data_IF_382357094865
#
_entry.id   IF_382357094865
#
_cell.length_a   1.000
_cell.length_b   1.000
_cell.length_c   1.000
_cell.angle_alpha   90.00
_cell.angle_beta   90.00
_cell.angle_gamma   90.00
#
_symmetry.space_group_name_H-M   'P 1'
#
loop_
_entity.id
_entity.type
_entity.pdbx_description
1 polymer ?
#
# COMPACT_ATOMS: atom_id res chain seq x y z
N UNK A 1 -24.88 -6.25 0.26
CA UNK A 1 -24.56 -6.45 1.78
C UNK A 1 -23.29 -6.79 1.30
N UNK A 2 -22.28 -6.54 2.07
CA UNK A 2 -20.66 -6.65 2.02
C UNK A 2 -20.28 -6.83 3.69
N UNK A 3 -19.30 -7.83 3.80
CA UNK A 3 -19.31 -8.06 5.09
C UNK A 3 -17.66 -7.67 5.15
N UNK A 4 -17.11 -7.35 6.07
CA UNK A 4 -15.17 -6.97 6.08
C UNK A 4 -15.15 -7.81 7.52
N UNK A 5 -14.17 -8.95 7.24
CA UNK A 5 -13.52 -9.74 8.65
C UNK A 5 -12.45 -9.12 8.45
N UNK A 6 -12.12 -8.93 10.06
CA UNK A 6 -10.75 -8.57 10.50
C UNK A 6 -10.19 -9.76 11.75
N UNK A 7 -9.01 -9.89 11.61
CA UNK A 7 -8.52 -10.92 13.10
C UNK A 7 -7.87 -9.92 13.95
N UNK A 8 -7.66 -8.77 13.36
CA UNK A 8 -7.31 -7.73 14.97
C UNK A 8 -8.23 -6.79 15.02
N UNK A 9 -7.78 -5.80 16.11
CA UNK A 9 -9.13 -5.28 16.91
C UNK A 9 -9.35 -3.58 15.61
N UNK A 10 -10.39 -2.78 15.79
CA UNK A 10 -10.03 -1.05 16.00
C UNK A 10 -9.26 -1.07 16.69
N UNK A 11 -8.05 -0.15 16.16
CA UNK A 11 -6.74 0.89 16.79
C UNK A 11 -7.90 2.20 16.93
N UNK A 12 -7.09 2.80 18.47
CA UNK A 12 -7.88 3.85 18.83
C UNK A 12 -7.68 5.00 18.57
N UNK A 13 -6.51 5.29 17.27
CA UNK A 13 -6.45 6.42 16.80
C UNK A 13 -5.42 7.56 17.51
N UNK A 14 -4.68 6.69 18.46
CA UNK A 14 -3.53 7.02 19.37
C UNK A 14 -2.38 7.36 18.85
N UNK A 15 -1.39 8.35 19.56
CA UNK A 15 -0.09 8.36 18.80
C UNK A 15 0.78 7.61 18.10
N UNK A 16 0.89 6.14 18.47
CA UNK A 16 1.92 5.12 17.81
C UNK A 16 1.26 4.61 16.23
N UNK A 17 0.37 5.29 15.66
CA UNK A 17 -0.37 5.35 15.01
C UNK A 17 -0.43 6.20 13.93
N UNK A 18 -0.91 7.22 14.75
CA UNK A 18 -1.40 8.65 13.79
C UNK A 18 -0.22 9.59 13.40
N UNK A 19 0.93 9.57 14.55
CA UNK A 19 1.71 10.31 14.58
C UNK A 19 3.04 9.97 13.85
N UNK A 20 3.68 10.73 12.55
CA UNK A 20 4.85 9.89 11.76
C UNK A 20 6.07 9.51 12.52
N UNK A 21 5.90 10.17 13.55
CA UNK A 21 7.56 10.38 14.34
C UNK A 21 7.56 9.24 15.28
N UNK A 22 6.39 8.45 15.75
CA UNK A 22 6.11 6.94 16.32
C UNK A 22 6.23 5.89 15.43
N UNK A 23 6.81 5.87 13.79
CA UNK A 23 7.11 4.85 13.51
C UNK A 23 7.94 3.75 13.82
N UNK A 24 7.37 2.81 13.78
CA UNK A 24 7.98 1.49 14.82
C UNK A 24 7.29 1.24 16.20
N UNK A 25 6.41 2.13 16.98
CA UNK A 25 5.80 1.29 17.79
C UNK A 25 4.96 0.87 17.93
N UNK A 26 4.41 0.09 16.84
CA UNK A 26 3.29 -0.78 16.63
C UNK A 26 3.59 -2.13 16.25
N UNK A 27 5.11 -2.07 16.47
CA UNK A 27 6.01 -3.21 15.63
C UNK A 27 6.34 -4.19 17.21
N UNK A 28 5.83 -4.96 17.33
CA UNK A 28 5.59 -6.50 18.29
C UNK A 28 4.43 -5.89 19.32
N UNK A 29 3.52 -4.70 18.91
CA UNK A 29 2.56 -5.31 19.88
C UNK A 29 1.00 -6.07 19.42
N UNK A 30 -0.13 -5.35 20.18
CA UNK A 30 -1.39 -6.75 19.26
C UNK A 30 -1.92 -6.02 17.95
N UNK A 31 -1.34 -4.98 17.62
CA UNK A 31 -1.24 -4.46 16.37
C UNK A 31 -1.12 -5.33 15.04
N UNK A 32 0.55 -6.13 15.68
CA UNK A 32 1.64 -7.03 14.95
C UNK A 32 0.99 -8.35 15.03
N UNK A 33 1.21 -8.96 13.91
CA UNK A 33 1.07 -10.48 13.69
C UNK A 33 2.14 -11.20 14.52
N UNK A 34 3.15 -10.40 14.59
CA UNK A 34 4.53 -11.18 14.92
C UNK A 34 5.45 -12.37 14.74
N UNK A 35 4.75 -12.36 13.02
CA UNK A 35 5.41 -13.67 12.33
C UNK A 35 6.29 -13.76 12.39
N UNK A 36 7.40 -14.86 12.52
CA UNK A 36 8.54 -15.15 12.30
C UNK A 36 8.79 -16.20 11.02
N UNK A 37 9.89 -16.24 10.25
CA UNK A 37 10.33 -17.26 9.32
C UNK A 37 10.89 -18.33 10.38
N UNK A 38 10.76 -19.89 9.72
CA UNK A 38 11.68 -20.97 10.01
C UNK A 38 13.41 -20.27 10.12
N UNK A 39 14.10 -20.92 10.63
CA UNK A 39 15.31 -21.02 10.55
C UNK A 39 15.64 -21.15 9.25
N UNK A 40 16.09 -19.67 9.05
CA UNK A 40 16.56 -19.61 7.42
C UNK A 40 18.17 -20.11 7.39
N UNK A 41 18.28 -21.17 6.38
CA UNK A 41 19.99 -21.92 6.22
C UNK A 41 20.98 -20.46 5.73
N UNK A 42 20.51 -20.04 4.99
CA UNK A 42 21.53 -19.05 4.00
C UNK A 42 21.26 -17.90 4.91
N UNK A 43 20.80 -17.65 5.95
CA UNK A 43 20.62 -16.30 6.84
C UNK A 43 21.37 -16.95 8.62
N UNK A 44 22.48 -17.79 8.45
CA UNK A 44 23.07 -18.63 9.64
C UNK A 44 22.28 -18.84 10.47
N UNK A 45 21.29 -19.85 9.84
CA UNK A 45 19.97 -20.47 10.52
C UNK A 45 19.43 -19.17 11.25
N UNK A 46 19.22 -18.25 11.40
CA UNK A 46 18.44 -17.30 12.18
C UNK A 46 16.79 -17.53 11.76
N UNK A 47 15.76 -17.00 12.54
CA UNK A 47 14.70 -16.69 12.54
C UNK A 47 14.71 -15.47 12.12
N UNK A 48 14.15 -14.52 11.21
CA UNK A 48 13.86 -13.27 10.39
C UNK A 48 12.15 -13.03 11.50
N UNK A 49 12.44 -11.67 11.41
CA UNK A 49 10.74 -11.16 12.05
C UNK A 49 9.92 -10.87 10.62
N UNK A 50 9.02 -10.77 10.84
CA UNK A 50 7.87 -10.55 9.52
C UNK A 50 6.65 -9.86 10.07
N UNK A 51 6.89 -8.45 10.41
CA UNK A 51 6.12 -7.91 11.45
C UNK A 51 4.82 -7.58 10.16
N UNK A 52 3.46 -8.13 10.79
CA UNK A 52 2.55 -7.50 9.29
C UNK A 52 1.43 -7.15 9.98
N UNK A 53 0.47 -6.26 9.50
CA UNK A 53 -0.86 -5.57 10.54
C UNK A 53 -2.14 -6.52 10.60
N UNK A 54 -2.46 -6.49 12.21
CA UNK A 54 -2.90 -7.41 12.72
C UNK A 54 -4.37 -6.20 13.13
N UNK A 55 -4.78 -5.77 12.97
CA UNK A 55 -5.77 -4.03 13.11
C UNK A 55 -6.64 -3.91 11.86
N UNK A 56 -7.66 -3.48 12.04
CA UNK A 56 -8.38 -2.80 10.80
C UNK A 56 -7.30 -2.01 10.13
N UNK A 57 -7.17 -2.16 9.18
CA UNK A 57 -6.40 -1.01 7.61
C UNK A 57 -4.98 -2.11 7.45
N UNK A 58 -4.79 -2.95 8.38
CA UNK A 58 -3.45 -3.76 8.19
C UNK A 58 -2.29 -3.53 8.26
N UNK A 59 -1.26 -3.54 7.34
CA UNK A 59 -0.02 -2.90 7.21
C UNK A 59 0.20 -1.62 7.35
N UNK A 60 -0.83 -0.63 6.97
CA UNK A 60 -0.44 0.41 6.48
C UNK A 60 -0.91 1.40 7.73
N UNK A 61 -1.22 0.44 8.59
CA UNK A 61 -1.07 0.84 10.54
C UNK A 61 0.52 1.07 10.78
N UNK A 62 1.06 0.20 10.37
CA UNK A 62 2.65 -0.01 10.88
C UNK A 62 3.56 0.48 10.13
N UNK A 63 3.43 0.46 8.57
CA UNK A 63 4.20 0.83 8.06
C UNK A 63 4.72 1.87 8.12
N UNK A 64 6.06 2.70 7.05
CA UNK A 64 6.92 3.52 7.18
C UNK A 64 6.44 4.38 6.06
N UNK A 65 4.99 4.48 5.72
CA UNK A 65 4.13 5.82 4.85
C UNK A 65 4.83 5.97 3.68
N UNK A 66 5.86 5.27 2.98
CA UNK A 66 7.25 6.00 2.08
C UNK A 66 5.52 5.51 0.69
N UNK A 67 5.66 6.30 -0.18
CA UNK A 67 4.77 6.51 -0.84
C UNK A 67 5.26 6.38 -2.55
N UNK A 68 5.25 5.41 -3.11
CA UNK A 68 6.26 4.75 -4.14
C UNK A 68 5.71 4.04 -4.91
N UNK A 69 6.15 3.74 -6.63
CA UNK A 69 5.47 2.90 -7.15
C UNK A 69 6.61 2.03 -7.94
N UNK A 70 6.67 0.44 -8.36
CA UNK A 70 7.00 0.01 -9.30
C UNK A 70 7.59 0.91 -10.19
N UNK A 71 8.49 0.16 -11.34
CA UNK A 71 9.08 0.24 -11.95
C UNK A 71 8.36 0.13 -13.43
N UNK A 72 7.73 1.09 -14.26
CA UNK A 72 6.86 0.62 -15.39
C UNK A 72 7.53 -0.72 -15.95
N UNK A 73 8.62 -0.65 -16.01
CA UNK A 73 8.99 -2.37 -16.59
C UNK A 73 8.80 -3.38 -15.58
N UNK A 74 8.79 -3.15 -14.07
CA UNK A 74 7.99 -4.46 -13.34
C UNK A 74 6.76 -4.99 -13.68
N UNK A 75 5.59 -3.86 -14.12
CA UNK A 75 4.53 -4.20 -14.34
C UNK A 75 4.22 -4.82 -15.79
N UNK A 76 4.97 -3.86 -16.93
CA UNK A 76 5.08 -4.44 -18.21
C UNK A 76 5.89 -5.93 -18.19
N UNK A 77 6.57 -6.75 -17.73
CA UNK A 77 7.09 -7.78 -17.45
C UNK A 77 5.37 -8.35 -16.71
N UNK A 78 4.60 -8.05 -15.95
CA UNK A 78 3.48 -9.19 -15.19
C UNK A 78 2.81 -8.77 -16.60
N UNK A 79 2.17 -8.05 -17.59
CA UNK A 79 1.42 -7.98 -18.73
C UNK A 79 1.92 -9.20 -19.74
N UNK A 80 3.54 -8.89 -19.73
CA UNK A 80 4.38 -10.26 -20.71
C UNK A 80 3.73 -11.51 -20.53
N UNK A 81 4.51 -11.87 -18.80
CA UNK A 81 3.59 -13.31 -18.31
C UNK A 81 1.91 -13.11 -18.18
N UNK A 82 0.98 -12.11 -18.62
CA UNK A 82 -0.02 -12.49 -18.90
C UNK A 82 -0.61 -12.77 -20.18
N UNK A 83 0.75 -12.31 -20.68
CA UNK A 83 -0.18 -12.68 -22.87
C UNK A 83 0.74 -13.98 -22.79
N UNK A 84 -1.05 -15.33 -22.83
CA UNK A 84 -1.18 -16.33 -23.26
C UNK A 84 -1.44 -16.96 -24.40
N UNK A 85 -0.89 -17.28 -25.35
CA UNK A 85 -1.51 -17.78 -26.92
C UNK A 85 -2.46 -18.13 -26.65
N UNK A 86 -3.48 -17.89 -27.97
CA UNK A 86 -4.77 -18.14 -27.55
C UNK A 86 -5.81 -17.69 -27.17
N UNK A 87 -5.52 -16.67 -25.93
CA UNK A 87 -6.46 -16.13 -25.00
C UNK A 87 -6.50 -14.55 -25.27
N UNK A 88 -7.82 -13.94 -25.65
CA UNK A 88 -8.22 -13.04 -25.69
C UNK A 88 -7.82 -12.18 -23.82
N UNK A 89 -6.91 -11.30 -23.87
CA UNK A 89 -6.79 -10.85 -22.36
C UNK A 89 -7.59 -9.30 -22.35
N UNK A 90 -8.80 -9.34 -21.99
CA UNK A 90 -9.17 -7.75 -21.87
C UNK A 90 -8.46 -7.14 -20.92
N UNK A 91 -7.91 -7.40 -19.98
CA UNK A 91 -7.31 -6.78 -19.22
C UNK A 91 -5.50 -7.22 -18.72
N UNK A 92 -5.01 -6.20 -18.69
CA UNK A 92 -3.65 -6.16 -18.80
C UNK A 92 -2.76 -6.00 -17.97
N UNK A 93 -1.89 -6.43 -17.41
CA UNK A 93 -1.30 -5.61 -15.91
C UNK A 93 0.31 -4.75 -16.11
N UNK A 94 0.11 -4.22 -17.51
CA UNK A 94 1.24 -2.74 -17.93
C UNK A 94 1.15 -1.81 -17.18
N UNK A 95 2.18 -0.72 -17.25
CA UNK A 95 2.29 0.47 -16.36
C UNK A 95 0.89 1.04 -17.20
N UNK A 96 1.06 1.35 -18.47
CA UNK A 96 0.06 2.18 -18.73
C UNK A 96 -1.52 1.86 -18.43
N UNK A 97 -1.97 0.83 -18.00
CA UNK A 97 -3.31 0.25 -18.10
C UNK A 97 -3.34 -0.13 -16.30
N UNK A 98 -2.74 0.40 -15.27
CA UNK A 98 -2.59 0.19 -14.37
C UNK A 98 -2.41 2.05 -13.22
N UNK A 99 -1.45 2.62 -14.28
CA UNK A 99 -1.40 4.33 -13.89
C UNK A 99 -3.13 4.85 -13.71
N UNK A 100 -4.19 5.19 -14.56
CA UNK A 100 -5.36 5.49 -14.02
C UNK A 100 -6.15 4.72 -12.54
N UNK A 101 -5.54 3.86 -12.11
CA UNK A 101 -6.09 3.14 -10.80
C UNK A 101 -4.72 3.89 -9.35
N UNK A 102 -3.98 3.69 -9.82
CA UNK A 102 -2.69 4.49 -9.10
C UNK A 102 -3.71 6.24 -9.11
N UNK A 103 -3.24 6.66 -10.61
CA UNK A 103 -4.40 7.67 -10.19
C UNK A 103 -5.56 7.91 -9.19
N UNK A 104 -6.78 7.17 -9.41
CA UNK A 104 -7.86 6.74 -8.61
C UNK A 104 -7.71 6.51 -6.87
N UNK A 105 -6.74 5.78 -6.58
CA UNK A 105 -6.24 5.52 -5.18
C UNK A 105 -6.12 7.07 -4.47
N UNK A 106 -5.09 8.16 -5.39
CA UNK A 106 -4.23 9.09 -4.43
C UNK A 106 -4.99 10.41 -4.76
N UNK A 107 -4.91 11.13 -3.60
CA UNK A 107 -4.81 12.37 -3.44
C UNK A 107 -3.93 13.25 -3.38
N UNK A 108 -2.96 13.45 -4.26
CA UNK A 108 -1.91 14.46 -4.12
C UNK A 108 -1.82 15.62 -3.78
N UNK A 109 -1.01 16.43 -3.14
CA UNK A 109 -0.85 17.80 -2.63
C UNK A 109 0.76 17.93 -2.40
N UNK A 110 1.16 18.94 -3.67
CA UNK A 110 2.63 19.10 -3.46
C UNK A 110 2.89 20.78 -2.55
N UNK A 111 2.18 20.21 -1.36
CA UNK A 111 2.48 21.39 -0.84
C UNK A 111 3.80 22.06 0.24
N UNK A 112 4.86 22.33 -0.68
CA UNK A 112 6.47 22.42 -0.40
C UNK A 112 6.83 23.86 -0.87
N UNK A 113 7.98 24.37 -0.23
CA UNK A 113 8.47 25.48 -0.30
C UNK A 113 9.24 25.94 -1.33
N UNK A 114 9.33 26.43 -1.89
CA UNK A 114 10.02 26.70 -3.70
C UNK A 114 11.67 26.29 -3.37
N UNK A 115 12.05 27.04 -2.37
CA UNK A 115 13.38 26.55 -1.56
C UNK A 115 14.16 25.10 -1.44
N UNK A 116 12.56 24.39 -0.82
CA UNK A 116 12.53 23.65 -0.30
C UNK A 116 12.73 22.58 -1.54
N UNK A 117 11.83 22.38 -2.29
CA UNK A 117 11.72 21.91 -3.45
C UNK A 117 12.65 21.76 -4.34
N UNK A 118 13.86 23.06 -4.58
CA UNK A 118 15.03 23.14 -5.34
C UNK A 118 16.13 22.50 -5.11
N UNK A 119 16.31 22.44 -3.47
CA UNK A 119 17.41 21.63 -2.49
C UNK A 119 17.42 20.37 -2.39
N UNK A 120 16.46 19.91 -2.68
CA UNK A 120 15.64 18.38 -2.68
C UNK A 120 15.40 17.66 -3.86
N UNK A 121 15.85 18.40 -5.15
CA UNK A 121 15.25 18.28 -6.29
C UNK A 121 13.88 17.77 -6.33
N UNK A 122 12.56 18.37 -5.53
CA UNK A 122 11.19 17.88 -6.10
C UNK A 122 10.53 18.72 -7.04
N UNK A 123 10.66 17.95 -7.74
CA UNK A 123 9.51 18.39 -9.31
C UNK A 123 8.44 17.40 -9.24
N UNK A 124 7.39 17.79 -8.97
CA UNK A 124 6.18 16.49 -9.12
C UNK A 124 5.31 16.46 -10.52
N UNK A 125 5.46 15.20 -11.26
CA UNK A 125 4.54 15.06 -12.36
C UNK A 125 3.12 15.15 -12.41
N UNK A 126 2.01 15.76 -12.60
CA UNK A 126 1.28 15.86 -12.32
C UNK A 126 0.36 14.88 -13.81
N UNK A 127 0.80 14.83 -14.36
CA UNK A 127 0.46 13.74 -15.45
C UNK A 127 0.58 12.11 -14.72
N UNK A 128 1.05 12.27 -13.67
CA UNK A 128 0.74 10.93 -13.03
C UNK A 128 0.50 10.77 -11.69
N UNK A 129 -0.17 11.68 -11.30
CA UNK A 129 -0.90 11.93 -9.82
C UNK A 129 -2.22 11.80 -9.94
N UNK A 130 -3.10 11.14 -9.10
CA UNK A 130 -4.36 11.37 -8.55
C UNK A 130 -4.40 12.77 -7.86
N UNK A 131 -5.59 13.22 -7.62
CA UNK A 131 -5.84 14.20 -7.02
C UNK A 131 -7.85 14.10 -6.13
N UNK A 132 -7.83 13.11 -6.45
CA UNK A 132 -9.75 12.85 -6.28
C UNK A 132 -10.14 11.32 -5.12
N UNK A 133 -8.87 11.07 -5.29
CA UNK A 133 -8.84 9.45 -4.30
C UNK A 133 -9.13 10.10 -2.98
N UNK A 134 -8.94 8.68 -2.50
CA UNK A 134 -8.83 8.28 -0.55
C UNK A 134 -8.13 8.25 -0.39
N UNK A 135 -6.82 8.00 -0.91
CA UNK A 135 -5.53 8.02 -0.02
C UNK A 135 -4.78 9.65 0.11
N UNK A 136 -4.62 10.33 0.80
CA UNK A 136 -3.82 11.66 0.89
C UNK A 136 -2.50 11.27 1.06
N UNK A 137 -1.89 11.83 -0.06
CA UNK A 137 -0.55 11.61 -0.10
C UNK A 137 0.13 13.34 -0.10
N UNK A 138 1.44 13.63 0.30
CA UNK A 138 1.99 14.68 0.26
C UNK A 138 3.44 14.67 0.71
N UNK A 139 4.27 15.67 0.93
CA UNK A 139 5.43 15.80 1.59
C UNK A 139 5.56 15.96 2.90
N UNK A 140 6.20 15.55 3.90
CA UNK A 140 6.30 15.89 5.25
C UNK A 140 6.80 17.75 5.25
N UNK A 141 6.27 18.09 6.21
CA UNK A 141 6.40 19.98 6.37
C UNK A 141 8.08 19.64 6.78
N UNK A 142 8.48 18.45 7.60
CA UNK A 142 10.05 18.84 7.83
C UNK A 142 10.61 17.86 7.03
N UNK A 143 12.10 18.63 6.41
CA UNK A 143 13.11 17.46 5.78
C UNK A 143 14.60 18.00 6.71
N UNK A 144 15.16 16.59 6.57
CA UNK A 144 16.73 16.64 6.92
C UNK A 144 17.18 17.20 6.58
N UNK A 145 18.37 17.89 7.05
CA UNK A 145 19.49 18.49 6.21
C UNK A 145 20.00 17.69 5.82
N UNK A 146 20.22 16.11 6.52
CA UNK A 146 21.75 15.22 5.67
C UNK A 146 20.99 15.00 4.59
N UNK A 147 19.48 15.08 4.18
CA UNK A 147 18.92 14.38 2.82
C UNK A 147 19.76 15.03 1.73
N UNK A 148 20.27 16.17 1.76
CA UNK A 148 20.42 17.07 0.84
C UNK A 148 22.22 16.68 0.34
N UNK A 149 22.59 16.53 1.60
CA UNK A 149 24.13 16.07 1.54
C UNK A 149 24.38 14.57 1.00
N UNK A 150 23.24 13.71 1.29
CA UNK A 150 23.08 12.11 0.76
C UNK A 150 22.30 12.58 -0.76
N UNK A 151 21.56 13.16 -1.28
CA UNK A 151 21.13 13.64 -2.51
C UNK A 151 22.92 13.71 -3.50
N UNK A 152 23.53 14.94 -2.83
CA UNK A 152 24.74 15.60 -3.55
C UNK A 152 25.70 14.18 -3.92
N UNK A 153 25.84 13.63 -2.72
CA UNK A 153 27.10 12.48 -2.93
C UNK A 153 26.37 11.37 -3.97
N UNK A 154 25.21 11.07 -4.04
CA UNK A 154 24.70 10.04 -5.17
C UNK A 154 25.14 10.72 -6.47
N UNK A 155 24.51 12.09 -6.50
CA UNK A 155 25.09 12.76 -7.90
C UNK A 155 26.63 12.45 -8.04
N UNK A 156 27.19 13.15 -7.16
CA UNK A 156 28.74 12.51 -7.52
C UNK A 156 29.54 11.43 -7.67
N UNK A 157 28.37 10.58 -7.22
CA UNK A 157 28.92 9.21 -7.69
C UNK A 157 28.05 9.02 -9.06
N UNK A 158 27.49 9.57 -9.72
CA UNK A 158 26.66 9.57 -10.72
C UNK A 158 25.40 8.93 -11.35
N UNK A 159 24.83 9.11 -10.13
CA UNK A 159 23.46 8.48 -9.70
C UNK A 159 22.53 9.41 -10.35
N UNK A 160 21.43 9.68 -11.06
CA UNK A 160 20.63 10.74 -11.67
C UNK A 160 19.60 11.14 -10.15
N UNK A 161 19.44 12.42 -10.34
CA UNK A 161 18.57 12.48 -8.94
C UNK A 161 17.32 12.62 -9.91
N UNK A 162 16.23 11.56 -9.33
CA UNK A 162 14.95 11.66 -9.97
C UNK A 162 14.45 12.59 -9.20
N UNK A 163 13.43 13.42 -9.55
CA UNK A 163 12.46 14.88 -9.48
C UNK A 163 11.16 13.89 -8.87
N UNK A 164 10.37 12.77 -9.38
CA UNK A 164 8.93 11.93 -9.39
C UNK A 164 9.47 11.20 -8.97
N UNK A 165 9.71 10.47 -7.93
CA UNK A 165 9.44 9.77 -7.79
C UNK A 165 8.28 8.16 -8.42
N UNK A 166 7.02 8.60 -8.99
CA UNK A 166 6.24 7.71 -9.22
C UNK A 166 5.72 7.28 -10.38
N UNK A 167 6.59 8.27 -11.56
CA UNK A 167 6.17 8.27 -12.76
C UNK A 167 6.71 7.00 -13.94
N UNK A 168 7.21 6.12 -12.66
CA UNK A 168 7.77 4.68 -13.60
C UNK A 168 9.11 4.62 -13.49
N UNK A 169 9.69 5.24 -12.92
CA UNK A 169 11.49 5.71 -13.68
C UNK A 169 11.68 5.04 -11.82
N UNK A 170 12.43 4.16 -11.51
CA UNK A 170 13.04 3.76 -9.91
C UNK A 170 14.70 3.73 -10.09
N UNK A 171 15.08 3.97 -10.76
CA UNK A 171 16.59 4.57 -10.93
C UNK A 171 17.15 5.87 -10.67
N UNK A 172 18.00 5.97 -9.77
CA UNK A 172 17.87 7.38 -8.84
C UNK A 172 17.89 7.38 -7.42
N UNK A 173 18.42 8.84 -7.16
CA UNK A 173 18.14 9.42 -5.72
C UNK A 173 16.77 10.30 -5.93
N UNK A 174 16.17 10.23 -5.00
CA UNK A 174 14.97 11.02 -4.54
C UNK A 174 14.10 11.36 -3.28
N UNK A 175 13.72 12.06 -3.06
CA UNK A 175 12.67 12.59 -1.87
C UNK A 175 11.46 11.74 -2.26
N UNK A 176 10.68 11.02 -1.37
CA UNK A 176 9.52 10.38 -1.61
C UNK A 176 8.40 11.14 -0.81
N UNK A 177 6.88 11.34 -1.24
CA UNK A 177 6.02 11.54 -0.60
C UNK A 177 5.81 10.33 0.62
N UNK A 178 4.63 10.33 1.47
CA UNK A 178 4.35 9.97 2.05
C UNK A 178 3.06 10.07 2.26
N UNK A 179 2.42 8.49 2.37
CA UNK A 179 0.67 8.52 2.71
C UNK A 179 0.36 9.03 4.44
N UNK A 180 0.13 10.80 4.06
CA UNK A 180 -0.21 11.19 5.02
C UNK A 180 -1.37 12.73 4.37
N UNK A 181 -2.02 12.89 5.30
CA UNK A 181 -2.98 14.06 5.49
C UNK A 181 -1.85 15.38 5.21
N UNK A 182 -2.05 16.10 4.21
CA UNK A 182 -1.26 17.44 3.61
C UNK A 182 -1.41 18.08 4.97
N UNK A 183 -2.75 18.72 5.52
CA UNK A 183 -2.40 19.32 6.29
C UNK A 183 -2.27 19.20 7.82
N UNK A 184 -2.62 18.19 8.52
CA UNK A 184 -2.42 18.03 9.95
C UNK A 184 -1.13 17.03 10.10
N UNK A 185 -0.59 16.59 8.57
CA UNK A 185 0.88 15.51 8.77
C UNK A 185 0.62 14.12 9.49
N UNK A 186 -0.74 13.96 9.81
CA UNK A 186 -1.02 12.43 10.29
C UNK A 186 -1.11 11.80 9.55
N UNK A 187 -0.55 10.22 9.87
CA UNK A 187 -0.45 9.67 8.88
C UNK A 187 -2.10 8.81 8.20
N UNK A 188 -2.02 9.09 7.05
CA UNK A 188 -3.20 8.22 5.93
C UNK A 188 -2.98 6.80 5.75
N UNK A 189 -3.64 5.72 6.49
CA UNK A 189 -3.84 4.67 6.04
C UNK A 189 -4.80 3.93 5.85
N UNK A 190 -5.32 2.69 5.36
CA UNK A 190 -6.65 2.15 4.58
C UNK A 190 -7.83 2.45 5.21
N UNK A 191 -7.97 2.53 7.06
CA UNK A 191 -9.29 2.46 7.44
C UNK A 191 -9.68 3.80 7.28
N UNK A 192 -8.68 4.91 7.90
CA UNK A 192 -8.96 6.35 7.46
C UNK A 192 -9.45 6.61 6.09
N UNK A 193 -8.64 6.23 5.11
CA UNK A 193 -9.02 6.46 3.92
C UNK A 193 -10.26 6.00 3.44
N UNK A 194 -10.65 4.53 3.38
CA UNK A 194 -11.38 3.83 2.73
C UNK A 194 -12.27 2.91 3.20
N UNK A 195 -12.38 3.15 5.09
CA UNK A 195 -13.54 2.31 5.54
C UNK A 195 -14.37 3.46 6.77
N UNK A 196 -13.76 4.59 7.40
CA UNK A 196 -13.72 5.29 8.18
C UNK A 196 -14.82 6.53 7.27
N UNK A 197 -14.94 7.16 6.33
CA UNK A 197 -15.80 8.03 5.34
C UNK A 197 -16.91 7.06 4.87
N UNK A 198 -16.91 6.13 4.89
CA UNK A 198 -18.34 4.97 4.21
C UNK A 198 -18.76 4.25 5.54
N UNK A 199 -18.19 4.05 6.44
CA UNK A 199 -18.94 3.26 7.36
C UNK A 199 -20.24 2.97 8.47
N UNK A 200 -20.88 4.38 8.06
CA UNK A 200 -22.13 4.26 7.86
C UNK A 200 -23.34 3.82 7.00
N UNK A 201 -22.91 3.02 5.97
CA UNK A 201 -23.54 2.89 5.02
C UNK A 201 -24.46 1.33 5.28
N UNK A 202 -25.58 1.08 4.99
CA UNK A 202 -26.45 0.46 5.83
C UNK A 202 -26.03 -1.15 5.02
N UNK A 203 -25.51 -0.95 3.78
CA UNK A 203 -25.06 -2.64 3.50
C UNK A 203 -23.50 -2.95 3.77
N UNK A 204 -23.00 -2.23 4.27
CA UNK A 204 -21.45 -2.72 5.28
C UNK A 204 -21.41 -2.83 6.40
N UNK A 205 -21.15 -4.04 6.46
CA UNK A 205 -20.74 -4.32 7.69
C UNK A 205 -19.31 -4.70 8.29
N UNK A 206 -18.67 -4.69 9.41
CA UNK A 206 -17.36 -4.67 9.67
C UNK A 206 -17.41 -5.86 11.15
N UNK A 207 -16.94 -6.95 11.28
CA UNK A 207 -16.62 -7.75 12.52
C UNK A 207 -14.99 -7.72 12.77
N UNK A 208 -14.73 -7.20 13.30
CA UNK A 208 -13.11 -7.47 14.14
C UNK A 208 -13.02 -8.28 15.22
N UNK A 209 -11.82 -9.01 15.60
CA UNK A 209 -11.40 -9.69 16.23
C UNK A 209 -12.29 -11.53 15.45
N UNK A 210 -12.24 -11.45 14.59
CA UNK A 210 -12.65 -12.14 13.81
C UNK A 210 -11.59 -13.22 12.81
N UNK A 211 -11.31 -14.05 12.90
CA UNK A 211 -10.01 -14.84 12.06
C UNK A 211 -10.87 -15.75 11.30
N UNK A 212 -10.39 -15.63 9.83
CA UNK A 212 -11.05 -16.74 8.63
C UNK A 212 -10.06 -17.51 8.54
N UNK A 213 -10.72 -18.74 9.26
CA UNK A 213 -9.95 -20.42 9.17
C UNK A 213 -9.90 -20.58 7.79
N UNK A 214 -11.15 -20.64 7.25
CA UNK A 214 -11.11 -21.64 5.78
C UNK A 214 -11.99 -20.99 5.29
N UNK A 215 -12.65 -20.98 3.74
CA UNK A 215 -13.55 -21.07 2.95
C UNK A 215 -13.80 -22.67 2.47
N UNK A 216 -14.99 -22.75 3.08
CA UNK A 216 -15.98 -23.64 2.69
C UNK A 216 -16.79 -23.69 1.39
N UNK A 217 -16.57 -24.59 0.59
CA UNK A 217 -16.96 -25.07 -0.80
C UNK A 217 -18.55 -25.95 -0.71
N UNK A 218 -19.96 -25.67 -1.29
CA UNK A 218 -20.71 -26.22 -1.72
C UNK A 218 -20.60 -26.76 -3.41
N UNK A 219 -20.71 -28.04 -3.60
CA UNK A 219 -20.81 -28.83 -4.74
C UNK A 219 -22.22 -28.09 -5.78
N UNK A 220 -22.54 -27.76 -6.78
CA UNK A 220 -23.22 -27.14 -7.67
C UNK A 220 -23.98 -27.95 -8.51
N UNK A 221 -24.59 -29.07 -8.92
CA UNK A 221 -25.56 -29.79 -9.47
C UNK A 221 -25.88 -28.69 -10.75
N UNK A 222 -25.48 -29.24 -12.04
CA UNK A 222 -25.59 -28.28 -12.86
C UNK A 222 -24.83 -26.80 -13.24
N UNK A 223 -23.69 -26.82 -13.97
CA UNK A 223 -23.74 -24.94 -13.91
C UNK A 223 -23.87 -24.79 -14.70
N UNK A 224 -24.44 -23.73 -14.79
CA UNK A 224 -25.36 -22.48 -16.26
C UNK A 224 -23.87 -23.15 -17.03
N UNK A 225 -24.45 -22.76 -18.76
CA UNK A 225 -23.80 -23.22 -20.13
C UNK A 225 -22.84 -21.67 -20.30
N UNK A 226 -21.91 -22.08 -20.01
CA UNK A 226 -20.72 -20.75 -20.24
C UNK A 226 -19.84 -20.74 -18.58
N UNK A 227 -20.63 -20.75 -17.34
CA UNK A 227 -20.18 -21.60 -16.29
C UNK A 227 -18.72 -22.72 -16.50
N UNK A 228 -17.34 -22.38 -16.31
CA UNK A 228 -16.28 -23.80 -16.25
C UNK A 228 -16.82 -24.70 -15.18
N UNK A 229 -16.78 -25.84 -15.09
CA UNK A 229 -17.26 -26.78 -14.14
C UNK A 229 -17.51 -26.32 -12.73
N UNK A 230 -18.04 -25.89 -11.40
CA UNK A 230 -18.36 -25.45 -10.34
C UNK A 230 -18.60 -24.38 -10.07
N UNK A 231 -19.71 -23.62 -9.70
CA UNK A 231 -19.93 -22.37 -9.29
C UNK A 231 -19.91 -22.70 -7.75
N UNK A 232 -19.33 -22.22 -6.84
CA UNK A 232 -19.06 -22.96 -5.43
C UNK A 232 -19.63 -21.21 -4.83
N UNK A 233 -20.96 -21.48 -3.94
CA UNK A 233 -21.11 -20.81 -2.75
C UNK A 233 -20.21 -20.88 -1.53
N UNK A 234 -19.70 -19.53 -1.04
CA UNK A 234 -18.21 -19.48 -0.23
C UNK A 234 -19.12 -19.06 1.22
N UNK A 235 -19.70 -20.42 2.79
CA UNK A 235 -19.35 -20.03 3.46
C UNK A 235 -18.02 -19.93 4.52
N UNK A 236 -17.97 -19.60 5.27
CA UNK A 236 -16.81 -18.77 5.83
C UNK A 236 -16.70 -19.44 7.46
N UNK A 237 -15.72 -20.23 7.53
CA UNK A 237 -15.71 -21.02 9.46
C UNK A 237 -14.83 -19.77 9.95
N UNK A 238 -14.80 -19.93 11.23
CA UNK A 238 -14.42 -18.39 11.98
C UNK A 238 -13.80 -19.67 12.91
N UNK A 239 -12.59 -19.08 13.94
CA UNK A 239 -12.44 -19.18 15.10
C UNK A 239 -12.48 -18.22 16.42
N UNK A 240 -13.86 -19.11 16.77
CA UNK A 240 -13.93 -18.44 18.34
C UNK A 240 -13.23 -17.87 19.33
#
# INVERSE_FOLDING_TARGET
>A
MVLVLEAGTLDTGGAKVTIPAEIGDTLWTDYDWKLQTVPQEYLNNRNVALNQGKVVGGGTILNGMVWTRGSARDYDAWGDLNDVEGRENEYNWRWKDLLPYFEKNENFTADVDVGIQSKFNIRPNADVHGYEGPVSVGYPHFFYNQSANFLDGMAEMGLPLVSEPNDGTCVGAMINPSSMNAQNQSRCDSRTAYLDPVIDRPNLHVATEQMVTQVLLEEVDNPSPGAGDSTFVLPLKFQS
#
